data_IF_357643608501
#
_entry.id   IF_357643608501
#
_cell.length_a   1.000
_cell.length_b   1.000
_cell.length_c   1.000
_cell.angle_alpha   90.00
_cell.angle_beta   90.00
_cell.angle_gamma   90.00
#
_symmetry.space_group_name_H-M   'P 1'
#
loop_
_entity.id
_entity.type
_entity.pdbx_description
1 polymer ?
#
# COMPACT_ATOMS: atom_id res chain seq x y z
N UNK A 1 8.86 46.60 3.94
CA UNK A 1 9.15 45.28 4.93
C UNK A 1 9.31 44.76 3.84
N UNK A 2 11.00 44.20 3.84
CA UNK A 2 11.39 43.08 2.73
C UNK A 2 12.25 42.36 3.30
N UNK A 3 12.54 40.85 4.13
CA UNK A 3 13.25 40.52 4.91
C UNK A 3 14.31 39.83 3.91
N UNK A 4 15.36 40.11 2.79
CA UNK A 4 15.86 38.96 2.01
C UNK A 4 17.31 38.54 2.71
N UNK A 5 16.35 37.28 3.25
CA UNK A 5 17.48 36.38 3.98
C UNK A 5 18.82 36.42 2.49
N UNK A 6 19.84 36.86 3.94
CA UNK A 6 21.57 36.43 3.26
C UNK A 6 22.11 35.16 2.81
N UNK A 7 21.97 34.87 1.70
CA UNK A 7 22.02 33.57 1.50
C UNK A 7 24.29 33.49 1.51
N UNK A 8 24.26 33.32 2.76
CA UNK A 8 26.08 32.91 2.94
C UNK A 8 26.25 31.67 2.75
N UNK A 9 27.46 31.46 2.19
CA UNK A 9 28.12 29.75 1.96
C UNK A 9 27.50 28.91 3.01
N UNK A 10 27.33 29.25 3.94
CA UNK A 10 26.58 28.06 4.47
C UNK A 10 25.20 27.94 4.35
N UNK A 11 24.49 28.58 4.32
CA UNK A 11 23.33 28.44 4.03
C UNK A 11 22.84 27.66 2.52
N UNK A 12 23.86 28.14 1.51
CA UNK A 12 23.58 27.40 0.32
C UNK A 12 24.31 26.08 0.24
N UNK A 13 25.47 25.59 1.61
CA UNK A 13 26.01 24.29 1.49
C UNK A 13 24.77 23.25 1.99
N UNK A 14 23.90 23.85 3.03
CA UNK A 14 23.16 23.06 3.91
C UNK A 14 21.43 22.99 2.96
N UNK A 15 21.46 23.82 2.01
CA UNK A 15 20.28 23.76 1.20
C UNK A 15 20.48 22.87 0.06
N UNK A 16 21.78 22.43 -0.43
CA UNK A 16 23.03 21.21 -1.06
C UNK A 16 22.84 20.11 -0.66
N UNK A 17 23.08 20.20 1.22
CA UNK A 17 23.19 18.78 1.57
C UNK A 17 21.43 18.22 1.83
N UNK A 18 20.73 19.06 2.16
CA UNK A 18 19.12 19.03 2.13
C UNK A 18 18.87 17.98 0.87
N UNK A 19 19.23 18.53 0.16
CA UNK A 19 18.80 18.04 -1.50
C UNK A 19 19.71 17.02 -1.99
N UNK A 20 20.64 16.44 -1.41
CA UNK A 20 21.58 15.41 -1.43
C UNK A 20 20.71 14.28 -0.78
N UNK A 21 20.16 14.75 0.80
CA UNK A 21 19.80 13.99 1.38
C UNK A 21 18.23 13.13 0.83
N UNK A 22 17.42 14.32 0.23
CA UNK A 22 16.59 14.09 -0.59
C UNK A 22 16.51 13.32 -1.24
N UNK A 23 17.83 13.42 -2.05
CA UNK A 23 17.63 12.47 -3.27
C UNK A 23 17.99 10.96 -3.23
N UNK A 24 19.11 11.01 -1.68
CA UNK A 24 19.23 9.84 -1.07
C UNK A 24 17.47 9.05 -0.53
N UNK A 25 17.19 9.70 -0.13
CA UNK A 25 15.72 9.46 0.43
C UNK A 25 14.74 9.09 -0.85
N UNK A 26 14.81 9.74 -1.91
CA UNK A 26 14.18 9.29 -3.12
C UNK A 26 15.10 8.25 -3.78
N UNK A 27 15.65 7.84 -3.42
CA UNK A 27 16.35 6.35 -3.81
C UNK A 27 15.73 5.31 -3.63
N UNK A 28 14.93 5.33 -2.64
CA UNK A 28 13.99 4.19 -2.25
C UNK A 28 12.31 4.69 -2.69
N UNK A 29 12.16 4.04 -3.91
CA UNK A 29 10.87 4.32 -4.09
C UNK A 29 9.76 3.48 -3.53
N UNK A 30 8.93 3.91 -2.31
CA UNK A 30 7.85 4.05 -2.00
C UNK A 30 7.07 2.81 -1.14
N UNK A 31 7.31 1.52 -1.43
CA UNK A 31 6.68 0.18 -1.29
C UNK A 31 7.69 -0.86 -1.16
N UNK A 32 8.25 -1.18 -1.87
CA UNK A 32 9.21 -1.83 -2.23
C UNK A 32 10.16 -2.35 -1.30
N UNK A 33 10.56 -0.91 -1.10
CA UNK A 33 11.88 -0.33 0.08
C UNK A 33 11.75 -0.71 1.30
N UNK A 34 10.54 -0.04 1.91
CA UNK A 34 9.71 -0.21 2.91
C UNK A 34 9.17 -1.90 3.52
N UNK A 35 9.05 -2.43 2.37
CA UNK A 35 8.56 -4.25 2.74
C UNK A 35 9.77 -4.77 2.52
N UNK A 36 11.04 -4.64 1.83
CA UNK A 36 12.33 -5.07 2.01
C UNK A 36 12.85 -4.30 3.24
N UNK A 37 12.76 -3.15 4.12
CA UNK A 37 13.44 -2.63 5.23
C UNK A 37 12.81 -3.85 6.37
N UNK A 38 11.38 -3.87 6.25
CA UNK A 38 10.13 -4.66 7.23
C UNK A 38 10.60 -6.11 7.08
N UNK A 39 10.64 -6.79 5.93
CA UNK A 39 11.69 -8.01 6.14
C UNK A 39 12.76 -8.33 6.46
N UNK A 40 13.61 -7.14 6.37
CA UNK A 40 14.84 -7.28 6.71
C UNK A 40 14.80 -7.34 8.41
N UNK A 41 13.90 -6.80 8.97
CA UNK A 41 13.95 -6.60 10.15
C UNK A 41 12.80 -7.23 11.11
N UNK A 42 12.40 -8.00 10.31
CA UNK A 42 11.25 -9.27 10.59
C UNK A 42 11.03 -9.50 12.20
N UNK A 43 12.29 -9.96 12.64
CA UNK A 43 12.14 -10.68 14.00
C UNK A 43 11.59 -9.32 14.56
N UNK A 44 12.02 -8.19 14.60
CA UNK A 44 11.88 -6.90 15.80
C UNK A 44 10.49 -6.85 15.24
N UNK A 45 10.35 -6.53 13.92
CA UNK A 45 8.74 -5.79 13.86
C UNK A 45 7.77 -6.60 13.34
N UNK A 46 7.92 -7.68 13.21
CA UNK A 46 6.69 -8.67 12.92
C UNK A 46 6.38 -10.08 13.75
N UNK A 47 7.49 -9.99 14.58
CA UNK A 47 7.36 -11.12 15.71
C UNK A 47 6.37 -11.38 16.34
N UNK A 48 5.61 -10.66 16.63
CA UNK A 48 4.79 -10.41 17.32
C UNK A 48 2.93 -10.34 16.69
N UNK A 49 3.14 -10.18 15.19
CA UNK A 49 2.31 -10.15 14.25
C UNK A 49 1.44 -11.61 13.82
N UNK A 50 0.16 -11.97 14.17
CA UNK A 50 -0.09 -13.19 13.73
C UNK A 50 -0.49 -13.25 12.77
N UNK A 51 -0.51 -13.79 11.38
CA UNK A 51 -1.26 -13.67 10.09
C UNK A 51 -2.52 -14.62 10.17
N UNK A 52 -3.14 -13.97 10.07
CA UNK A 52 -4.71 -14.69 9.62
C UNK A 52 -4.61 -15.89 8.91
N UNK A 53 -4.98 -16.87 9.59
CA UNK A 53 -5.46 -18.45 8.87
C UNK A 53 -6.04 -17.89 8.07
N UNK A 54 -5.86 -18.51 6.74
CA UNK A 54 -6.31 -18.14 5.31
C UNK A 54 -8.09 -18.49 5.16
N UNK A 55 -9.14 -18.14 4.91
CA UNK A 55 -10.14 -18.48 4.60
C UNK A 55 -10.70 -17.60 2.88
N UNK A 56 -11.28 -18.48 2.30
CA UNK A 56 -12.22 -17.88 1.33
C UNK A 56 -13.74 -17.94 1.68
N UNK A 57 -14.20 -18.40 2.59
CA UNK A 57 -15.27 -17.96 3.36
C UNK A 57 -15.17 -17.11 3.87
N UNK A 58 -14.61 -16.81 4.71
CA UNK A 58 -14.03 -15.63 5.96
C UNK A 58 -13.73 -14.51 4.62
N UNK A 59 -12.73 -14.32 3.72
CA UNK A 59 -12.43 -13.35 2.83
C UNK A 59 -13.72 -13.04 2.11
N UNK A 60 -14.79 -14.21 1.67
CA UNK A 60 -15.67 -13.49 0.52
C UNK A 60 -16.58 -12.92 1.79
N UNK A 61 -17.16 -12.96 3.32
CA UNK A 61 -17.75 -12.59 4.11
C UNK A 61 -17.32 -11.06 4.35
N UNK A 62 -16.07 -10.91 4.29
CA UNK A 62 -15.25 -9.61 4.11
C UNK A 62 -15.67 -8.48 3.37
N UNK A 63 -15.16 -9.35 2.09
CA UNK A 63 -15.48 -8.64 0.64
C UNK A 63 -17.06 -8.09 0.90
N UNK A 64 -17.97 -9.31 1.01
CA UNK A 64 -19.39 -8.80 0.94
C UNK A 64 -20.03 -7.41 1.91
N UNK A 65 -19.35 -7.25 3.21
CA UNK A 65 -19.34 -6.08 3.85
C UNK A 65 -18.94 -4.95 3.39
N UNK A 66 -17.54 -4.81 2.70
CA UNK A 66 -17.21 -4.04 1.91
C UNK A 66 -18.01 -3.19 0.72
N UNK A 67 -18.89 -4.64 0.09
CA UNK A 67 -19.25 -4.07 -1.23
C UNK A 67 -20.21 -3.64 -0.32
N UNK A 68 -21.23 -3.61 0.60
CA UNK A 68 -22.15 -2.82 0.88
C UNK A 68 -21.96 -1.35 1.62
N UNK A 69 -20.36 -1.14 1.96
CA UNK A 69 -20.42 0.44 2.49
C UNK A 69 -19.49 0.64 1.16
N UNK A 70 -19.43 -0.02 0.20
CA UNK A 70 -19.12 0.90 -1.06
C UNK A 70 -20.06 1.47 -1.83
N UNK A 71 -21.64 0.42 -1.91
CA UNK A 71 -22.55 1.04 -2.31
C UNK A 71 -23.02 2.58 -1.17
N UNK A 72 -23.34 2.33 -0.24
CA UNK A 72 -22.95 3.86 0.63
C UNK A 72 -22.22 4.57 0.46
N UNK A 73 -21.34 4.88 0.00
CA UNK A 73 -20.21 5.51 -0.30
C UNK A 73 -19.14 6.11 0.72
N UNK A 74 -19.46 5.10 1.83
CA UNK A 74 -18.58 5.07 2.93
C UNK A 74 -16.83 4.28 2.63
N UNK A 75 -16.13 5.15 1.49
CA UNK A 75 -15.03 4.32 0.77
C UNK A 75 -13.87 4.41 1.95
N UNK A 76 -13.41 4.89 3.31
CA UNK A 76 -12.67 4.34 3.93
C UNK A 76 -13.05 2.97 4.42
N UNK A 77 -14.03 2.75 4.84
CA UNK A 77 -14.82 1.81 5.72
C UNK A 77 -14.46 0.34 5.01
N UNK A 78 -15.55 0.71 3.54
CA UNK A 78 -15.06 0.18 2.77
C UNK A 78 -13.46 -0.66 2.31
N UNK A 79 -12.69 0.42 2.41
CA UNK A 79 -11.27 -0.10 2.01
C UNK A 79 -11.11 -1.41 3.13
N UNK A 80 -11.01 -0.48 4.50
CA UNK A 80 -10.62 -1.66 5.65
C UNK A 80 -11.02 -3.11 5.58
N UNK A 81 -12.59 -2.95 5.10
CA UNK A 81 -13.36 -4.66 4.87
C UNK A 81 -12.45 -5.04 3.70
N UNK A 82 -12.13 -4.34 2.41
CA UNK A 82 -11.29 -4.79 1.37
C UNK A 82 -10.06 -5.16 1.66
N UNK A 83 -9.13 -4.98 2.95
CA UNK A 83 -8.22 -5.14 3.32
C UNK A 83 -8.42 -6.49 3.92
N UNK A 84 -9.32 -6.54 5.30
CA UNK A 84 -9.76 -7.76 5.71
C UNK A 84 -9.68 -9.11 4.79
N UNK A 85 -10.50 -8.14 3.35
CA UNK A 85 -10.48 -9.75 2.78
C UNK A 85 -9.42 -10.54 1.80
N UNK A 86 -8.73 -9.23 1.40
CA UNK A 86 -7.42 -9.72 1.02
C UNK A 86 -6.62 -10.30 1.99
N UNK A 87 -6.41 -10.03 3.24
CA UNK A 87 -5.66 -11.03 4.35
C UNK A 87 -6.50 -12.47 4.55
N UNK A 88 -7.52 -12.68 4.55
CA UNK A 88 -7.89 -13.56 4.55
C UNK A 88 -7.90 -14.65 3.64
N UNK A 89 -7.36 -14.02 1.96
CA UNK A 89 -8.09 -14.54 1.23
C UNK A 89 -6.70 -16.14 0.37
N UNK A 90 -6.90 -17.10 0.51
CA UNK A 90 -5.77 -17.96 0.01
C UNK A 90 -5.21 -17.58 -1.50
N UNK A 91 -3.74 -17.39 -1.40
CA UNK A 91 -2.91 -17.14 -2.70
C UNK A 91 -3.49 -18.18 -4.34
N UNK A 92 -4.00 -17.19 -5.16
CA UNK A 92 -4.29 -17.62 -5.91
C UNK A 92 -5.89 -17.64 -6.50
N UNK A 93 -6.61 -17.46 -4.95
CA UNK A 93 -8.07 -17.31 -5.71
C UNK A 93 -9.10 -16.70 -6.05
N UNK A 94 -10.05 -17.45 -6.23
CA UNK A 94 -10.86 -15.54 -6.88
C UNK A 94 -11.03 -15.08 -6.08
N UNK A 95 -11.27 -15.31 -4.47
CA UNK A 95 -11.22 -14.43 -3.84
C UNK A 95 -10.44 -13.04 -3.21
N UNK A 96 -9.04 -13.38 -3.25
CA UNK A 96 -8.01 -12.60 -3.69
C UNK A 96 -7.68 -12.04 -4.76
N UNK A 97 -8.42 -12.35 -6.07
CA UNK A 97 -8.49 -11.36 -7.06
C UNK A 97 -9.48 -10.72 -7.01
N UNK A 98 -10.97 -10.71 -6.26
CA UNK A 98 -12.07 -10.12 -6.33
C UNK A 98 -12.00 -8.97 -5.29
N UNK A 99 -11.49 -8.91 -4.18
CA UNK A 99 -10.58 -8.60 -3.24
C UNK A 99 -9.96 -7.41 -3.25
N UNK A 100 -8.83 -7.22 -4.32
CA UNK A 100 -8.02 -6.62 -5.42
C UNK A 100 -8.95 -5.80 -6.02
N UNK A 101 -9.90 -6.18 -7.21
CA UNK A 101 -10.54 -5.31 -7.79
C UNK A 101 -11.41 -4.47 -7.59
N UNK A 102 -12.65 -4.95 -6.42
CA UNK A 102 -13.27 -4.00 -5.36
C UNK A 102 -12.64 -3.29 -4.69
N UNK A 103 -11.21 -3.09 -4.27
CA UNK A 103 -10.03 -2.24 -3.65
C UNK A 103 -9.84 -1.25 -4.73
N UNK A 104 -9.47 -1.83 -5.97
CA UNK A 104 -9.26 -0.57 -7.11
C UNK A 104 -10.37 -0.02 -7.49
N UNK A 105 -11.40 -0.30 -7.72
CA UNK A 105 -12.69 0.26 -8.05
C UNK A 105 -13.02 1.60 -6.97
N UNK A 106 -12.83 1.64 -5.34
CA UNK A 106 -12.79 2.79 -4.97
C UNK A 106 -11.41 4.01 -5.31
N UNK A 107 -10.24 3.25 -5.43
CA UNK A 107 -9.42 4.20 -5.85
C UNK A 107 -9.45 5.10 -7.09
N UNK A 108 -10.25 4.28 -8.15
CA UNK A 108 -10.48 5.01 -9.37
C UNK A 108 -11.48 5.72 -9.05
N UNK A 109 -12.62 5.79 -8.13
CA UNK A 109 -13.63 6.88 -7.86
C UNK A 109 -13.01 8.01 -7.16
N UNK A 110 -12.07 7.72 -6.57
CA UNK A 110 -11.24 8.70 -5.70
C UNK A 110 -10.02 9.42 -7.11
N UNK A 111 -10.07 9.07 -8.15
CA UNK A 111 -8.88 9.54 -8.80
C UNK A 111 -7.54 9.03 -9.04
N UNK A 112 -7.36 7.53 -7.90
CA UNK A 112 -6.05 7.34 -7.46
C UNK A 112 -5.90 6.82 -8.41
N UNK A 113 -5.29 6.63 -9.73
CA UNK A 113 -5.65 5.89 -11.13
C UNK A 113 -4.23 4.84 -10.87
N UNK A 114 -2.94 5.16 -10.23
CA UNK A 114 -2.06 4.64 -10.54
C UNK A 114 -2.29 3.86 -9.60
N UNK A 115 -3.08 3.60 -8.09
CA UNK A 115 -3.21 2.90 -7.41
C UNK A 115 -4.52 1.95 -7.53
N UNK A 116 -5.54 1.98 -8.29
CA UNK A 116 -6.36 1.28 -9.09
C UNK A 116 -5.35 0.58 -10.02
N UNK A 117 -4.65 0.45 -10.96
CA UNK A 117 -3.70 -0.15 -11.98
C UNK A 117 -2.92 -1.13 -10.89
N UNK A 118 -2.13 -0.39 -10.04
CA UNK A 118 -1.58 -1.79 -9.28
C UNK A 118 -2.54 -2.66 -8.57
N UNK A 119 -3.50 -2.49 -8.57
CA UNK A 119 -4.37 -3.02 -7.98
C UNK A 119 -5.02 -4.59 -8.80
N UNK A 120 -4.93 -3.66 -9.97
CA UNK A 120 -5.48 -4.41 -11.00
C UNK A 120 -4.35 -5.67 -11.52
N UNK A 121 -2.80 -5.28 -11.22
CA UNK A 121 -1.86 -5.87 -11.26
C UNK A 121 -1.42 -7.02 -10.46
N UNK A 122 -1.83 -6.75 -8.63
CA UNK A 122 -1.18 -7.56 -8.05
C UNK A 122 -1.74 -8.87 -7.76
N UNK A 123 -2.84 -9.14 -8.60
CA UNK A 123 -3.61 -10.66 -9.07
C UNK A 123 -2.92 -11.25 -9.59
N UNK A 124 -2.01 -11.19 -10.69
CA UNK A 124 -1.03 -12.05 -11.84
C UNK A 124 -0.16 -12.09 -11.59
N UNK A 125 0.92 -10.87 -10.61
CA UNK A 125 2.45 -11.63 -10.33
C UNK A 125 2.83 -12.41 -8.89
N UNK A 126 1.72 -12.77 -8.39
CA UNK A 126 1.95 -14.07 -7.23
C UNK A 126 2.15 -15.74 -8.61
N UNK A 127 1.38 -16.07 -9.80
CA UNK A 127 1.58 -16.70 -9.91
C UNK A 127 2.84 -17.17 -10.69
N UNK A 128 3.57 -16.52 -10.99
CA UNK A 128 5.17 -17.53 -11.38
C UNK A 128 6.65 -16.34 -9.68
N UNK A 129 6.49 -17.46 -8.89
CA UNK A 129 7.50 -17.78 -8.54
C UNK A 129 7.49 -18.73 -7.52
N UNK A 130 7.56 -19.99 -7.91
CA UNK A 130 7.79 -21.19 -7.00
C UNK A 130 8.29 -22.50 -8.35
N UNK A 131 9.37 -22.63 -8.32
CA UNK A 131 10.18 -23.76 -8.46
C UNK A 131 11.49 -23.32 -8.21
#
# INVERSE_FOLDING_TARGET
MDNKKQDNAIGTMMDRLLDLVKKDLQVKTTMAAFRDFVLEQDEELLSNIEEPVKSNAKAAHFRQEGNHLYLAKRYEKALEKYNESISYAETGSDQLAMGYANRSAIYFEQGEYEFALLNIGLPGTTTIRRN
#
